data_IF_168370468567
#
_entry.id   IF_168370468567
#
_cell.length_a   1.000
_cell.length_b   1.000
_cell.length_c   1.000
_cell.angle_alpha   90.00
_cell.angle_beta   90.00
_cell.angle_gamma   90.00
#
_symmetry.space_group_name_H-M   'P 1'
#
loop_
_entity.id
_entity.type
_entity.pdbx_description
1 polymer ?
#
# COMPACT_ATOMS: atom_id res chain seq x y z
N UNK A 1 -25.76 -22.40 14.60
CA UNK A 1 -24.86 -22.70 13.81
C UNK A 1 -24.93 -23.19 12.37
N UNK A 2 -25.27 -22.27 11.69
CA UNK A 2 -26.35 -23.20 10.02
C UNK A 2 -26.05 -21.34 8.99
N UNK A 3 -25.64 -20.25 9.71
CA UNK A 3 -24.99 -19.27 8.59
C UNK A 3 -24.09 -18.68 7.73
N UNK A 4 -22.82 -19.53 8.41
CA UNK A 4 -21.84 -19.33 7.98
C UNK A 4 -20.95 -20.09 7.15
N UNK A 5 -21.83 -21.84 6.41
CA UNK A 5 -20.93 -22.35 5.40
C UNK A 5 -21.44 -22.08 3.88
N UNK A 6 -22.78 -20.84 4.21
CA UNK A 6 -22.86 -20.68 2.70
C UNK A 6 -22.40 -19.71 2.07
N UNK A 7 -21.92 -18.38 2.90
CA UNK A 7 -20.50 -18.01 2.02
C UNK A 7 -19.53 -18.10 1.41
N UNK A 8 -18.94 -19.55 2.41
CA UNK A 8 -17.82 -20.41 1.75
C UNK A 8 -17.65 -21.13 0.42
N UNK A 9 -19.10 -21.40 0.56
CA UNK A 9 -19.23 -22.73 -0.75
C UNK A 9 -19.49 -21.65 -2.08
N UNK A 10 -20.17 -20.13 -2.20
CA UNK A 10 -20.10 -19.37 -3.06
C UNK A 10 -18.70 -18.83 -3.53
N UNK A 11 -17.91 -18.62 -2.70
CA UNK A 11 -16.20 -18.03 -2.64
C UNK A 11 -15.86 -19.32 -3.27
N UNK A 12 -15.87 -20.65 -2.91
CA UNK A 12 -15.30 -21.55 -3.60
C UNK A 12 -15.02 -21.54 -5.16
N UNK A 13 -16.59 -21.63 -5.90
CA UNK A 13 -17.34 -21.93 -6.60
C UNK A 13 -16.42 -20.91 -7.79
N UNK A 14 -16.61 -19.61 -7.17
CA UNK A 14 -15.54 -18.49 -8.40
C UNK A 14 -14.56 -18.82 -8.72
N UNK A 15 -13.82 -19.25 -7.60
CA UNK A 15 -12.39 -19.80 -8.12
C UNK A 15 -11.81 -20.87 -9.15
N UNK A 16 -13.15 -21.78 -8.90
CA UNK A 16 -13.06 -23.16 -9.67
C UNK A 16 -13.28 -22.98 -11.21
N UNK A 17 -14.24 -21.46 -11.54
CA UNK A 17 -14.06 -21.17 -12.84
C UNK A 17 -13.23 -19.98 -13.36
N UNK A 18 -12.21 -19.33 -12.45
CA UNK A 18 -11.22 -18.80 -12.93
C UNK A 18 -9.95 -19.43 -13.01
N UNK A 19 -9.68 -21.22 -12.67
CA UNK A 19 -8.52 -21.76 -12.67
C UNK A 19 -9.18 -22.56 -14.30
N UNK A 20 -10.34 -22.72 -14.77
CA UNK A 20 -10.42 -23.56 -15.72
C UNK A 20 -10.55 -22.84 -17.43
N UNK A 21 -10.81 -21.11 -17.39
CA UNK A 21 -10.31 -20.61 -18.06
C UNK A 21 -9.13 -20.33 -18.33
N UNK A 22 -7.87 -21.23 -17.75
CA UNK A 22 -6.49 -20.59 -17.54
C UNK A 22 -5.84 -21.63 -18.69
N UNK A 23 -6.44 -22.64 -18.84
CA UNK A 23 -6.37 -23.92 -19.34
C UNK A 23 -6.56 -23.85 -20.96
N UNK A 24 -7.41 -23.32 -21.75
CA UNK A 24 -7.90 -23.12 -22.38
C UNK A 24 -6.69 -22.03 -23.74
N UNK A 25 -6.40 -21.62 -23.25
CA UNK A 25 -5.54 -20.95 -24.76
C UNK A 25 -4.05 -20.25 -24.16
N UNK A 26 -3.41 -21.60 -24.16
CA UNK A 26 -2.33 -22.11 -24.85
C UNK A 26 -2.09 -23.05 -26.17
N UNK A 27 -2.48 -23.02 -27.23
CA UNK A 27 -1.17 -22.02 -27.67
C UNK A 27 -2.18 -21.79 -29.15
N UNK A 28 -1.59 -20.23 -29.48
CA UNK A 28 -2.12 -19.63 -30.87
C UNK A 28 -1.42 -18.09 -30.78
N UNK A 29 -0.09 -18.29 -30.38
CA UNK A 29 0.97 -16.82 -30.58
C UNK A 29 2.04 -17.74 -31.14
N UNK A 30 2.36 -18.34 -32.40
CA UNK A 30 3.54 -18.11 -33.31
C UNK A 30 2.96 -18.85 -34.89
N UNK A 31 2.24 -18.00 -35.59
CA UNK A 31 2.88 -18.68 -37.52
C UNK A 31 2.19 -17.04 -37.91
N UNK A 32 3.08 -16.48 -39.03
CA UNK A 32 3.48 -15.84 -39.39
C UNK A 32 2.71 -15.07 -40.60
N UNK A 33 2.71 -13.65 -40.47
CA UNK A 33 2.54 -12.83 -40.82
C UNK A 33 3.24 -12.70 -42.79
N UNK A 34 3.03 -12.30 -43.77
CA UNK A 34 2.34 -10.83 -43.81
C UNK A 34 1.53 -10.48 -45.49
N UNK A 35 0.47 -10.07 -45.62
CA UNK A 35 0.36 -9.16 -46.72
C UNK A 35 -0.91 -8.53 -46.11
N UNK A 36 -0.44 -6.65 -46.35
CA UNK A 36 -1.07 -5.71 -46.31
C UNK A 36 -1.24 -5.26 -47.89
N UNK A 37 -2.34 -5.35 -48.43
CA UNK A 37 -3.05 -4.21 -49.21
C UNK A 37 -3.90 -3.41 -48.58
N UNK A 38 -3.47 -2.21 -49.08
CA UNK A 38 -4.37 -1.21 -48.21
C UNK A 38 -5.97 -1.25 -48.58
N UNK A 39 -6.54 -0.70 -47.92
CA UNK A 39 -8.22 -0.81 -48.49
C UNK A 39 -8.35 0.66 -49.11
N UNK A 40 -9.22 0.49 -49.65
CA UNK A 40 -9.58 1.62 -50.93
C UNK A 40 -10.03 2.89 -49.99
N UNK A 41 -9.92 4.10 -50.68
CA UNK A 41 -10.42 5.46 -50.03
C UNK A 41 -11.68 5.67 -50.82
N UNK A 42 -12.54 5.47 -50.07
CA UNK A 42 -13.76 6.84 -50.85
C UNK A 42 -15.08 6.67 -49.85
N UNK A 43 -14.73 8.16 -48.95
CA UNK A 43 -16.34 8.90 -49.13
C UNK A 43 -17.71 8.39 -48.71
N UNK A 44 -18.03 9.11 -47.43
CA UNK A 44 -19.51 9.35 -47.45
C UNK A 44 -20.47 7.82 -45.74
N UNK A 45 -20.90 8.59 -45.20
CA UNK A 45 -21.89 8.28 -43.97
C UNK A 45 -22.56 7.23 -44.67
N UNK A 46 -22.16 5.88 -44.75
CA UNK A 46 -23.31 5.24 -45.97
C UNK A 46 -24.27 4.57 -44.46
N UNK A 47 -25.55 4.89 -44.34
CA UNK A 47 -26.79 4.55 -43.54
C UNK A 47 -27.07 3.45 -44.90
N UNK A 48 -26.71 2.81 -45.30
CA UNK A 48 -27.24 1.66 -46.34
C UNK A 48 -28.16 0.69 -45.31
N UNK A 49 -29.35 0.70 -45.86
CA UNK A 49 -30.55 0.14 -45.77
C UNK A 49 -30.37 -1.59 -46.38
N UNK A 50 -29.96 -2.42 -45.90
CA UNK A 50 -30.09 -3.85 -46.70
C UNK A 50 -31.65 -4.23 -46.15
N UNK A 51 -32.26 -4.27 -47.85
CA UNK A 51 -33.54 -4.94 -47.59
C UNK A 51 -33.72 -6.29 -46.65
N UNK A 52 -32.90 -7.04 -46.66
CA UNK A 52 -32.97 -8.34 -45.92
C UNK A 52 -32.52 -8.24 -45.01
N UNK A 53 -31.77 -7.32 -44.16
CA UNK A 53 -31.28 -7.56 -42.64
C UNK A 53 -31.35 -5.91 -42.23
N UNK A 54 -32.42 -6.35 -41.08
CA UNK A 54 -33.18 -5.33 -40.07
C UNK A 54 -31.71 -4.09 -39.40
N UNK A 55 -32.57 -3.06 -39.23
CA UNK A 55 -31.47 -1.79 -38.88
C UNK A 55 -30.77 -2.54 -37.33
N UNK A 56 -29.37 -2.24 -37.33
CA UNK A 56 -28.19 -2.51 -36.16
C UNK A 56 -27.75 -1.69 -35.98
N UNK A 57 -27.39 -1.10 -34.35
CA UNK A 57 -26.92 -0.30 -33.57
C UNK A 57 -25.52 -0.84 -33.27
N UNK A 58 -24.45 0.26 -32.56
CA UNK A 58 -23.07 0.53 -32.38
C UNK A 58 -23.18 -0.05 -30.66
N UNK A 59 -23.34 -1.71 -30.15
CA UNK A 59 -22.40 -1.42 -28.39
C UNK A 59 -21.04 -1.05 -28.73
N UNK A 60 -20.40 -0.41 -27.80
CA UNK A 60 -18.91 0.22 -27.24
C UNK A 60 -19.01 -0.40 -26.03
N UNK A 61 -18.05 -1.54 -25.91
CA UNK A 61 -17.87 -1.97 -24.33
C UNK A 61 -16.62 -1.57 -23.63
N UNK A 62 -16.10 -0.92 -23.24
CA UNK A 62 -14.77 -0.15 -22.59
C UNK A 62 -14.59 -0.76 -21.20
N UNK A 63 -13.15 -1.34 -21.30
CA UNK A 63 -12.51 -2.17 -20.42
C UNK A 63 -13.40 -3.09 -20.36
N UNK A 64 -14.14 -3.79 -21.36
CA UNK A 64 -14.41 -5.38 -21.40
C UNK A 64 -14.97 -5.83 -22.68
N UNK A 65 -15.61 -6.89 -22.79
CA UNK A 65 -15.70 -7.52 -24.18
C UNK A 65 -17.38 -7.50 -24.69
N UNK A 66 -17.65 -7.53 -25.87
CA UNK A 66 -19.41 -7.56 -26.31
C UNK A 66 -19.31 -6.56 -27.07
N UNK A 67 -18.20 -5.29 -27.01
CA UNK A 67 -18.28 -4.60 -28.53
C UNK A 67 -18.54 -5.25 -29.66
N UNK A 68 -19.17 -4.43 -30.62
CA UNK A 68 -20.20 -5.19 -32.17
C UNK A 68 -21.25 -4.09 -32.59
N UNK A 69 -22.10 -5.26 -33.10
CA UNK A 69 -22.67 -4.59 -34.16
C UNK A 69 -24.56 -4.96 -33.80
N UNK A 70 -25.40 -4.93 -33.26
CA UNK A 70 -26.68 -5.99 -32.89
C UNK A 70 -27.99 -5.17 -33.33
N UNK A 71 -28.60 -5.61 -33.49
CA UNK A 71 -30.16 -5.71 -33.72
C UNK A 71 -30.73 -5.60 -32.24
N UNK A 72 -31.94 -4.40 -32.44
CA UNK A 72 -32.81 -3.87 -31.07
C UNK A 72 -33.24 -5.06 -31.00
N UNK A 73 -33.38 -5.10 -29.41
CA UNK A 73 -33.79 -6.31 -28.71
C UNK A 73 -33.22 -7.43 -28.09
N UNK A 74 -31.89 -7.28 -28.60
CA UNK A 74 -31.07 -8.72 -28.79
C UNK A 74 -30.57 -8.43 -27.34
N UNK A 75 -30.39 -9.92 -26.55
CA UNK A 75 -29.86 -10.55 -25.18
C UNK A 75 -27.96 -10.17 -25.73
N UNK A 76 -27.64 -9.57 -24.86
CA UNK A 76 -26.00 -9.70 -25.63
C UNK A 76 -25.30 -9.88 -23.71
N UNK A 77 -24.49 -10.94 -23.64
CA UNK A 77 -23.44 -11.33 -22.65
C UNK A 77 -22.41 -10.09 -22.73
N UNK A 78 -22.42 -9.39 -22.03
CA UNK A 78 -20.71 -8.50 -21.61
C UNK A 78 -19.90 -8.80 -20.74
N UNK A 79 -18.66 -8.62 -20.81
CA UNK A 79 -17.70 -9.56 -19.90
C UNK A 79 -16.46 -8.11 -19.28
N UNK A 80 -16.60 -7.70 -17.96
CA UNK A 80 -15.69 -6.65 -17.91
C UNK A 80 -14.31 -7.53 -18.12
N UNK A 81 -13.60 -6.25 -18.57
CA UNK A 81 -11.90 -6.68 -18.55
C UNK A 81 -11.09 -7.79 -17.59
N UNK A 82 -10.34 -8.69 -17.61
CA UNK A 82 -9.35 -9.13 -16.43
C UNK A 82 -8.87 -8.07 -15.76
N UNK A 83 -9.40 -7.40 -14.10
CA UNK A 83 -8.41 -6.60 -13.86
C UNK A 83 -7.15 -6.46 -13.44
N UNK A 84 -6.74 -5.25 -13.67
CA UNK A 84 -5.06 -5.16 -13.44
C UNK A 84 -4.54 -5.56 -12.09
N UNK A 85 -3.60 -5.84 -11.44
CA UNK A 85 -3.04 -6.00 -9.98
C UNK A 85 -3.26 -4.64 -9.84
N UNK A 86 -3.96 -4.80 -8.38
CA UNK A 86 -4.52 -3.76 -7.83
C UNK A 86 -5.69 -3.10 -7.64
N UNK A 87 -6.52 -3.56 -9.10
CA UNK A 87 -8.13 -3.39 -9.15
C UNK A 87 -8.80 -4.57 -9.07
N UNK A 88 -10.24 -3.68 -8.35
CA UNK A 88 -11.45 -4.87 -8.72
C UNK A 88 -12.36 -3.86 -9.40
N UNK A 89 -13.15 -4.54 -9.68
CA UNK A 89 -14.33 -4.51 -10.70
C UNK A 89 -15.03 -3.99 -9.71
N UNK A 90 -16.08 -2.77 -9.95
CA UNK A 90 -16.69 -1.97 -9.11
C UNK A 90 -18.27 -1.56 -9.59
N UNK A 91 -18.47 -2.26 -10.54
CA UNK A 91 -19.21 -1.94 -11.82
C UNK A 91 -19.69 -0.93 -12.89
N UNK A 92 -20.66 -1.50 -13.85
CA UNK A 92 -20.57 -1.12 -15.03
C UNK A 92 -21.55 0.60 -14.98
N UNK A 93 -20.78 1.13 -16.01
CA UNK A 93 -20.95 2.45 -15.92
C UNK A 93 -22.15 2.92 -17.38
N UNK A 94 -23.24 2.89 -17.23
CA UNK A 94 -24.31 2.75 -17.79
C UNK A 94 -25.04 3.73 -18.21
N UNK A 95 -25.64 4.28 -19.10
CA UNK A 95 -26.43 5.27 -19.58
C UNK A 95 -27.56 5.48 -18.42
N UNK A 96 -28.18 6.95 -18.38
CA UNK A 96 -29.62 6.39 -18.18
C UNK A 96 -30.52 5.66 -19.17
N UNK A 97 -31.81 4.95 -18.46
CA UNK A 97 -32.97 4.60 -19.27
C UNK A 97 -32.13 3.20 -19.88
N UNK A 98 -31.04 2.75 -19.83
CA UNK A 98 -30.63 1.72 -20.41
C UNK A 98 -30.67 0.33 -19.34
N UNK A 99 -31.27 -0.48 -19.86
CA UNK A 99 -31.80 -1.97 -18.89
C UNK A 99 -30.14 -2.77 -18.35
N UNK A 100 -29.77 -2.99 -17.85
CA UNK A 100 -28.80 -3.98 -17.71
C UNK A 100 -28.93 -5.31 -16.18
N UNK A 101 -29.10 -6.33 -16.50
CA UNK A 101 -29.57 -6.98 -15.11
C UNK A 101 -29.09 -7.51 -14.11
N UNK A 102 -27.77 -7.03 -13.93
CA UNK A 102 -26.93 -7.23 -12.93
C UNK A 102 -26.12 -6.38 -13.13
N UNK A 103 -25.23 -4.96 -12.89
CA UNK A 103 -24.39 -3.68 -13.04
C UNK A 103 -23.11 -3.41 -12.07
N UNK A 104 -23.50 -4.48 -10.76
CA UNK A 104 -22.71 -4.97 -10.12
C UNK A 104 -21.59 -6.00 -10.11
N UNK A 105 -22.25 -7.42 -11.43
CA UNK A 105 -21.79 -8.44 -11.87
C UNK A 105 -20.16 -7.49 -12.98
N UNK A 106 -19.09 -8.58 -13.09
CA UNK A 106 -18.25 -8.25 -13.80
C UNK A 106 -19.29 -9.00 -15.08
N UNK A 107 -19.34 -10.00 -15.39
CA UNK A 107 -20.60 -10.81 -16.38
C UNK A 107 -21.72 -10.34 -16.38
N UNK A 108 -22.49 -9.87 -17.33
CA UNK A 108 -24.18 -9.00 -17.45
C UNK A 108 -24.88 -9.29 -18.20
N UNK A 109 -25.98 -9.11 -18.34
CA UNK A 109 -26.98 -9.17 -19.56
C UNK A 109 -27.50 -7.86 -20.03
N UNK A 110 -27.33 -7.54 -21.49
CA UNK A 110 -27.59 -6.57 -21.61
C UNK A 110 -28.70 -6.38 -23.08
N UNK A 111 -29.68 -5.92 -22.82
CA UNK A 111 -30.68 -5.48 -24.17
C UNK A 111 -30.67 -4.25 -25.00
N UNK A 112 -30.15 -4.63 -26.42
CA UNK A 112 -29.66 -3.70 -27.30
C UNK A 112 -30.75 -2.75 -27.56
N UNK A 113 -30.56 -1.45 -27.45
CA UNK A 113 -31.59 -0.30 -27.43
C UNK A 113 -31.72 0.05 -28.92
N UNK A 114 -32.53 0.84 -29.60
CA UNK A 114 -32.74 1.34 -31.02
C UNK A 114 -31.95 2.51 -30.93
N UNK A 115 -30.54 2.60 -30.52
CA UNK A 115 -29.89 3.64 -31.14
C UNK A 115 -28.38 3.46 -30.14
N UNK A 116 -27.27 3.97 -30.51
CA UNK A 116 -25.97 3.01 -30.13
C UNK A 116 -25.90 3.38 -28.96
N UNK A 117 -25.37 2.34 -28.63
CA UNK A 117 -24.70 2.31 -26.62
C UNK A 117 -23.23 2.60 -26.37
N UNK A 118 -22.93 3.19 -25.75
CA UNK A 118 -21.54 3.15 -25.50
C UNK A 118 -21.76 2.50 -23.76
N UNK A 119 -21.15 1.56 -22.97
CA UNK A 119 -20.79 1.31 -21.25
C UNK A 119 -19.44 1.14 -21.28
N UNK A 120 -18.83 1.16 -19.62
CA UNK A 120 -17.91 1.26 -19.55
C UNK A 120 -17.71 0.21 -17.88
N UNK A 121 -16.65 -0.91 -17.92
CA UNK A 121 -16.28 -1.59 -17.01
C UNK A 121 -15.51 0.03 -15.56
N UNK A 122 -16.09 -0.60 -14.56
CA UNK A 122 -15.29 0.23 -13.67
C UNK A 122 -14.81 -0.45 -12.62
N UNK A 123 -13.00 0.37 -12.26
CA UNK A 123 -12.36 -0.23 -11.56
C UNK A 123 -12.20 0.50 -10.73
N UNK A 124 -11.84 0.32 -9.29
CA UNK A 124 -10.88 1.02 -8.80
C UNK A 124 -9.92 0.22 -7.77
N UNK A 125 -9.10 0.62 -7.60
CA UNK A 125 -7.58 0.39 -6.53
C UNK A 125 -8.32 0.18 -5.31
N UNK A 126 -7.94 -1.25 -4.73
CA UNK A 126 -8.29 -1.93 -3.24
C UNK A 126 -6.99 -1.71 -2.64
N UNK A 127 -7.16 -1.22 -1.76
CA UNK A 127 -5.88 -1.41 -0.57
C UNK A 127 -6.45 -2.33 0.20
N UNK A 128 -4.81 -2.98 1.22
CA UNK A 128 -4.88 -3.95 2.35
C UNK A 128 -4.06 -3.06 2.97
N UNK A 129 -4.91 -2.95 4.53
CA UNK A 129 -4.17 -2.68 5.58
C UNK A 129 -3.83 -3.40 6.37
N UNK A 130 -2.47 -3.71 6.95
CA UNK A 130 -1.71 -4.24 8.12
C UNK A 130 -1.44 -3.57 9.53
N UNK A 131 -1.07 -4.00 10.35
CA UNK A 131 -0.79 -3.15 11.39
C UNK A 131 0.50 -4.03 12.17
N UNK A 132 2.14 -3.42 11.71
CA UNK A 132 3.06 -4.49 12.47
C UNK A 132 3.19 -4.03 13.45
N UNK A 133 3.84 -4.86 14.44
CA UNK A 133 4.50 -4.44 15.72
C UNK A 133 5.65 -4.96 15.36
N UNK A 134 7.18 -4.17 15.62
CA UNK A 134 8.70 -3.78 16.15
C UNK A 134 8.92 -5.75 16.36
N UNK A 135 9.89 -5.98 15.38
CA UNK A 135 10.63 -7.24 16.18
C UNK A 135 11.46 -6.94 16.92
N UNK A 136 10.94 -7.23 18.40
CA UNK A 136 11.48 -7.10 19.49
C UNK A 136 12.26 -8.56 19.80
N UNK A 137 13.41 -8.75 19.46
CA UNK A 137 14.30 -10.27 20.08
C UNK A 137 14.49 -9.70 21.41
N UNK A 138 14.00 -10.33 22.29
CA UNK A 138 14.30 -10.99 23.50
C UNK A 138 15.00 -11.91 23.59
N UNK A 139 15.85 -12.23 24.97
CA UNK A 139 15.84 -10.97 25.97
C UNK A 139 17.30 -10.29 25.70
N UNK A 140 17.20 -9.25 25.66
CA UNK A 140 18.53 -8.43 25.13
C UNK A 140 19.80 -8.78 26.71
N UNK A 141 20.60 -9.77 25.89
CA UNK A 141 21.93 -9.97 26.59
C UNK A 141 22.48 -8.91 26.99
N UNK A 142 22.79 -8.05 28.25
CA UNK A 142 24.15 -7.37 27.87
C UNK A 142 25.19 -7.89 27.02
N UNK A 143 25.61 -6.58 26.30
CA UNK A 143 26.64 -6.38 25.35
C UNK A 143 26.26 -7.15 24.27
N UNK A 144 25.59 -6.38 23.44
CA UNK A 144 26.12 -5.01 22.48
C UNK A 144 25.44 -3.89 22.91
N UNK A 145 26.64 -2.89 23.83
CA UNK A 145 27.17 -2.06 23.40
C UNK A 145 27.39 -1.29 22.28
N UNK A 146 26.96 -0.68 21.97
CA UNK A 146 27.92 0.14 20.80
C UNK A 146 27.45 1.64 21.53
N UNK A 147 28.54 1.52 22.49
CA UNK A 147 27.99 2.92 23.35
C UNK A 147 27.70 4.29 23.38
N UNK A 148 25.97 3.92 23.26
CA UNK A 148 25.45 4.89 23.40
C UNK A 148 24.04 4.85 24.01
N UNK A 149 23.42 5.07 25.12
CA UNK A 149 22.66 4.14 26.25
C UNK A 149 21.76 3.52 25.88
N UNK A 150 21.51 3.07 27.00
CA UNK A 150 20.28 2.01 27.55
C UNK A 150 19.21 3.12 28.32
N UNK A 151 17.94 2.79 28.61
CA UNK A 151 17.57 3.42 29.78
C UNK A 151 16.52 2.08 30.19
N UNK A 152 17.41 1.72 31.64
CA UNK A 152 16.46 0.64 32.47
C UNK A 152 14.30 0.77 32.27
N UNK A 153 13.78 0.20 31.47
CA UNK A 153 12.33 0.00 31.34
C UNK A 153 11.79 -0.89 30.10
N UNK A 154 10.75 -0.68 30.20
CA UNK A 154 10.09 -0.94 28.96
C UNK A 154 9.88 -0.35 28.06
N UNK A 155 11.08 0.26 27.38
CA UNK A 155 10.48 1.86 26.63
C UNK A 155 12.39 1.94 26.02
N UNK A 156 11.99 2.07 24.56
CA UNK A 156 13.13 2.49 23.79
C UNK A 156 13.50 4.19 24.04
N UNK A 157 14.85 4.57 24.12
CA UNK A 157 15.47 6.19 24.57
C UNK A 157 15.76 6.78 23.25
N UNK A 158 15.91 8.21 23.11
CA UNK A 158 16.52 8.91 22.46
C UNK A 158 17.25 10.04 23.26
N UNK A 159 18.11 10.70 23.13
CA UNK A 159 18.78 11.52 24.04
C UNK A 159 20.55 11.63 24.03
N UNK A 160 20.76 11.46 25.57
CA UNK A 160 22.33 11.52 25.67
C UNK A 160 22.17 10.81 27.42
N UNK A 161 23.21 11.05 27.82
CA UNK A 161 23.40 10.05 29.39
C UNK A 161 24.40 11.11 30.02
N UNK A 162 24.71 11.43 31.44
CA UNK A 162 25.19 12.04 31.75
C UNK A 162 26.80 12.02 31.98
N UNK A 163 27.12 11.25 30.95
CA UNK A 163 28.72 10.52 30.66
C UNK A 163 29.01 11.09 29.40
N UNK A 164 27.47 12.12 28.80
CA UNK A 164 28.20 13.04 27.30
C UNK A 164 27.72 11.77 26.47
N UNK A 165 27.58 10.71 26.57
CA UNK A 165 27.35 10.05 25.33
C UNK A 165 25.18 10.25 25.05
N UNK A 166 25.53 10.52 23.82
CA UNK A 166 24.03 10.51 23.13
C UNK A 166 23.38 9.33 22.82
N UNK A 167 21.97 9.40 23.23
CA UNK A 167 21.27 7.82 22.58
C UNK A 167 20.78 7.80 21.08
N UNK A 168 20.76 6.80 20.74
CA UNK A 168 20.30 6.37 19.29
C UNK A 168 19.27 5.38 19.42
N UNK A 169 17.81 5.55 18.58
CA UNK A 169 16.34 4.11 19.37
C UNK A 169 16.73 3.72 17.31
N UNK A 170 16.27 2.06 17.80
CA UNK A 170 16.69 1.61 16.50
C UNK A 170 15.38 0.73 16.50
N UNK A 171 13.80 0.76 15.81
CA UNK A 171 12.98 -0.51 15.47
C UNK A 171 13.12 -0.76 14.09
N UNK A 172 12.82 -2.11 13.73
CA UNK A 172 12.67 -3.25 12.98
C UNK A 172 11.65 -3.23 12.60
N UNK A 173 11.05 -3.58 11.48
CA UNK A 173 9.68 -4.11 11.04
C UNK A 173 10.25 -5.41 10.06
N UNK A 174 9.54 -6.93 10.77
CA UNK A 174 9.31 -7.46 9.27
C UNK A 174 8.43 -7.21 8.31
N UNK A 175 8.87 -6.88 6.84
CA UNK A 175 8.06 -6.90 5.50
C UNK A 175 7.34 -8.08 5.22
N UNK A 176 8.00 -9.39 5.25
CA UNK A 176 8.40 -10.89 5.02
C UNK A 176 6.35 -10.98 4.86
N UNK A 177 6.13 -10.56 5.60
CA UNK A 177 3.97 -10.38 6.10
C UNK A 177 3.08 -10.48 4.44
N UNK A 178 4.34 -9.04 3.53
CA UNK A 178 3.57 -8.89 2.76
C UNK A 178 3.60 -9.67 1.34
N UNK A 179 2.83 -9.37 0.42
CA UNK A 179 2.75 -10.42 -1.10
C UNK A 179 4.15 -9.83 -1.76
N UNK A 180 4.85 -10.50 -2.33
CA UNK A 180 5.39 -10.44 -3.30
C UNK A 180 4.93 -9.47 -4.53
N UNK A 181 5.61 -8.28 -5.00
CA UNK A 181 5.68 -7.13 -5.40
C UNK A 181 4.32 -6.02 -4.73
N UNK A 182 3.90 -5.96 -3.58
CA UNK A 182 2.75 -5.22 -3.07
C UNK A 182 3.77 -3.42 -3.05
N UNK A 183 3.28 -2.87 -3.39
CA UNK A 183 3.12 -1.71 -3.58
C UNK A 183 2.51 -0.77 -2.34
N UNK A 184 3.22 0.06 -2.05
CA UNK A 184 2.75 1.01 -0.75
C UNK A 184 1.89 2.04 -1.14
N UNK A 185 0.77 2.42 -0.48
CA UNK A 185 0.16 3.42 -0.63
C UNK A 185 0.58 4.63 0.58
N UNK A 186 0.54 3.67 1.56
CA UNK A 186 0.58 4.33 2.80
C UNK A 186 1.12 3.60 3.77
N UNK A 187 2.31 4.65 4.62
CA UNK A 187 3.14 3.84 5.47
C UNK A 187 3.13 4.81 6.87
N UNK A 188 2.55 4.49 8.03
CA UNK A 188 3.04 5.76 9.09
C UNK A 188 3.40 4.51 10.25
N UNK A 189 4.43 5.10 11.08
CA UNK A 189 5.15 5.00 12.27
C UNK A 189 4.39 5.79 13.36
N UNK A 190 3.65 4.75 13.56
CA UNK A 190 2.53 5.05 15.10
C UNK A 190 3.68 4.53 16.44
N UNK A 191 3.74 6.39 17.07
CA UNK A 191 4.95 6.36 17.98
C UNK A 191 4.10 6.80 19.05
N UNK A 192 3.97 6.20 20.65
CA UNK A 192 3.64 6.68 21.77
C UNK A 192 4.71 7.28 22.49
N UNK A 193 4.87 8.56 23.30
CA UNK A 193 5.66 8.93 24.24
C UNK A 193 4.77 8.29 25.81
N UNK A 194 6.37 8.06 26.28
CA UNK A 194 5.92 7.19 27.31
C UNK A 194 6.82 7.89 29.13
N UNK A 195 7.74 8.90 28.42
CA UNK A 195 8.30 9.86 29.88
C UNK A 195 9.43 9.91 29.19
N UNK A 196 10.03 11.47 30.30
CA UNK A 196 11.35 12.22 29.31
C UNK A 196 12.15 12.00 30.90
N UNK A 197 13.48 11.91 31.07
CA UNK A 197 14.32 12.18 32.02
C UNK A 197 15.27 13.33 31.77
N UNK A 198 15.54 14.11 32.76
CA UNK A 198 16.56 15.12 32.33
C UNK A 198 15.80 16.69 32.14
N UNK A 199 15.97 17.65 31.96
CA UNK A 199 15.83 18.86 31.35
C UNK A 199 15.80 18.84 30.07
N UNK A 200 15.13 19.10 29.66
CA UNK A 200 14.86 18.87 27.68
C UNK A 200 14.66 20.30 27.30
N UNK A 201 15.02 21.33 27.76
CA UNK A 201 15.16 22.64 28.13
C UNK A 201 14.97 23.16 27.04
N UNK A 202 14.76 24.70 26.87
CA UNK A 202 14.46 25.54 24.95
C UNK A 202 16.40 25.45 24.51
N UNK A 203 17.02 25.66 26.03
CA UNK A 203 18.72 25.92 26.00
C UNK A 203 19.36 24.90 25.70
N UNK A 204 19.25 23.90 25.64
CA UNK A 204 20.06 22.12 25.22
C UNK A 204 19.72 21.65 24.11
N UNK A 205 19.00 21.17 24.05
CA UNK A 205 18.88 20.62 22.37
C UNK A 205 18.20 21.43 21.11
N UNK A 206 18.51 22.81 21.98
CA UNK A 206 18.60 24.09 20.59
C UNK A 206 17.07 24.37 20.25
N UNK A 207 17.32 25.74 19.42
CA UNK A 207 16.33 26.30 19.77
C UNK A 207 15.53 26.38 18.22
N UNK A 208 15.58 25.42 17.64
CA UNK A 208 15.14 25.12 16.61
C UNK A 208 14.36 23.50 16.50
N UNK A 209 14.38 22.70 17.73
CA UNK A 209 14.37 21.57 17.38
C UNK A 209 12.94 20.91 18.32
N UNK A 210 11.89 21.70 17.67
CA UNK A 210 10.66 21.02 18.17
C UNK A 210 10.70 19.31 17.25
N UNK A 211 11.39 18.68 16.69
CA UNK A 211 11.62 17.34 16.14
C UNK A 211 12.36 16.77 16.10
N UNK A 212 12.31 15.21 16.65
CA UNK A 212 13.41 14.05 16.52
C UNK A 212 13.20 13.60 15.41
N UNK A 213 14.49 13.54 14.48
CA UNK A 213 14.36 12.57 13.14
C UNK A 213 13.91 11.23 13.29
N UNK A 214 13.05 10.37 12.08
CA UNK A 214 13.05 9.73 12.10
C UNK A 214 13.88 9.07 10.40
N UNK A 215 14.65 8.39 10.50
CA UNK A 215 15.45 7.74 9.50
C UNK A 215 15.59 6.44 9.14
N UNK A 216 15.78 6.20 7.96
CA UNK A 216 16.06 4.66 7.48
C UNK A 216 17.16 4.16 7.48
N UNK A 217 17.62 3.31 8.01
CA UNK A 217 19.42 2.76 7.79
C UNK A 217 19.20 1.69 6.74
N UNK A 218 19.69 1.43 6.08
CA UNK A 218 20.67 0.24 5.70
C UNK A 218 21.10 -0.54 6.64
N UNK A 219 20.69 -1.76 7.09
CA UNK A 219 21.42 -2.25 8.14
C UNK A 219 21.45 -4.21 7.43
N UNK A 220 22.71 -4.62 7.80
CA UNK A 220 22.96 -6.20 7.84
C UNK A 220 21.60 -6.84 8.25
N UNK A 221 21.59 -8.18 8.25
CA UNK A 221 20.28 -8.98 8.90
C UNK A 221 20.27 -8.89 10.31
N UNK A 222 21.36 -8.10 10.91
CA UNK A 222 21.24 -7.86 12.72
C UNK A 222 22.07 -6.32 12.78
N UNK A 223 21.58 -5.69 13.75
CA UNK A 223 22.23 -4.23 13.95
C UNK A 223 23.94 -4.61 14.25
N UNK A 224 24.09 -3.45 14.19
CA UNK A 224 25.96 -3.79 14.56
C UNK A 224 26.51 -2.97 14.59
N UNK A 225 28.02 -2.22 15.37
CA UNK A 225 28.47 -1.16 15.58
C UNK A 225 28.22 -0.35 14.43
N UNK A 226 28.48 -0.34 13.92
CA UNK A 226 28.78 0.30 12.59
C UNK A 226 27.66 1.17 11.87
N UNK A 227 26.21 0.64 11.98
CA UNK A 227 24.69 0.91 11.78
C UNK A 227 24.71 2.49 13.01
N UNK A 228 25.56 2.58 13.95
CA UNK A 228 25.14 3.06 15.25
C UNK A 228 25.13 4.77 14.03
N UNK A 229 26.87 5.00 13.75
CA UNK A 229 27.19 5.76 13.14
C UNK A 229 26.70 5.79 10.92
N UNK A 230 26.34 4.93 10.90
CA UNK A 230 25.61 5.17 9.04
C UNK A 230 25.03 6.05 8.89
N UNK A 231 25.08 6.65 7.95
CA UNK A 231 24.33 7.82 7.21
C UNK A 231 22.86 7.49 6.85
N UNK A 232 22.35 8.04 7.58
CA UNK A 232 20.49 7.43 7.63
C UNK A 232 19.77 8.32 6.43
N UNK A 233 18.62 7.82 6.00
CA UNK A 233 18.07 8.25 5.02
C UNK A 233 16.29 8.90 5.75
N UNK A 234 16.61 10.52 5.57
CA UNK A 234 15.36 11.08 6.17
C UNK A 234 14.01 10.12 5.78
N UNK A 235 13.58 9.77 6.56
CA UNK A 235 11.97 9.06 6.39
C UNK A 235 10.72 10.04 6.79
N UNK A 236 11.14 10.55 8.16
CA UNK A 236 10.29 11.39 8.63
C UNK A 236 10.88 12.13 10.07
N UNK A 237 9.85 13.46 10.25
CA UNK A 237 10.31 14.03 11.27
C UNK A 237 8.94 14.15 12.55
N UNK A 238 9.30 14.25 13.68
CA UNK A 238 8.20 14.34 14.42
C UNK A 238 8.31 14.93 15.88
N UNK A 239 7.04 15.98 15.98
CA UNK A 239 7.26 16.82 16.53
C UNK A 239 7.07 16.99 18.17
N UNK A 240 8.45 17.20 18.94
CA UNK A 240 8.54 17.37 19.86
C UNK A 240 7.80 18.06 21.19
N UNK A 241 7.56 19.56 20.52
CA UNK A 241 6.41 20.31 21.06
C UNK A 241 5.52 19.47 22.04
N UNK A 242 4.93 18.60 20.75
CA UNK A 242 3.69 17.54 22.14
C UNK A 242 3.71 16.64 23.52
N UNK A 243 5.29 16.96 23.46
CA UNK A 243 6.05 15.42 24.52
C UNK A 243 5.76 16.56 25.69
N UNK A 244 5.86 18.00 25.92
CA UNK A 244 6.06 18.30 27.02
C UNK A 244 5.18 18.90 27.79
N UNK A 245 3.82 18.81 27.58
CA UNK A 245 2.83 18.98 27.85
C UNK A 245 1.68 17.65 27.50
N UNK A 246 1.81 16.59 26.77
CA UNK A 246 1.27 15.23 26.92
C UNK A 246 1.64 14.15 26.86
N UNK A 247 2.17 13.50 28.07
CA UNK A 247 2.19 12.26 28.01
C UNK A 247 1.46 11.36 27.78
N UNK A 248 1.90 10.65 26.61
CA UNK A 248 0.77 9.48 25.83
C UNK A 248 0.26 9.66 24.80
N UNK A 249 0.91 11.27 24.24
CA UNK A 249 0.68 11.42 23.07
C UNK A 249 0.73 10.20 21.63
N UNK A 250 0.08 9.83 21.24
CA UNK A 250 0.43 8.84 19.84
C UNK A 250 0.44 9.84 18.53
N UNK A 251 1.83 9.90 17.64
CA UNK A 251 1.58 10.63 16.52
C UNK A 251 1.91 9.66 15.49
N UNK A 252 1.34 9.87 14.27
CA UNK A 252 2.08 8.70 13.28
C UNK A 252 3.09 9.68 12.23
N UNK A 253 4.15 9.09 12.50
CA UNK A 253 4.71 9.79 11.22
C UNK A 253 5.14 9.27 9.55
N UNK A 254 4.91 9.71 8.38
CA UNK A 254 4.60 9.38 7.25
C UNK A 254 6.39 8.68 7.22
N UNK A 255 6.13 7.47 7.06
CA UNK A 255 7.06 6.34 6.79
C UNK A 255 7.16 5.79 4.96
N UNK A 256 6.48 6.50 4.08
CA UNK A 256 5.93 5.60 2.86
C UNK A 256 7.43 5.34 1.75
N UNK A 257 7.67 6.33 1.89
CA UNK A 257 8.81 6.43 0.91
C UNK A 257 9.80 5.32 1.45
N UNK A 258 10.09 5.41 2.65
CA UNK A 258 11.11 4.26 3.03
C UNK A 258 10.85 3.27 3.04
N UNK A 259 9.75 3.02 3.54
CA UNK A 259 9.52 1.20 3.80
C UNK A 259 9.30 1.11 2.01
N UNK A 260 8.57 1.70 0.96
CA UNK A 260 8.79 1.25 -0.59
C UNK A 260 10.05 1.50 -0.71
N UNK A 261 11.32 1.66 -0.47
CA UNK A 261 12.31 1.58 -0.72
C UNK A 261 13.22 0.55 -0.51
N UNK A 262 12.55 0.03 0.98
CA UNK A 262 13.12 -1.29 1.27
C UNK A 262 12.48 -2.02 0.54
N UNK A 263 11.42 -2.66 0.56
CA UNK A 263 10.77 -3.34 -0.57
C UNK A 263 11.40 -3.45 -1.97
N UNK A 264 11.38 -2.58 -2.90
CA UNK A 264 12.41 -1.98 -3.54
C UNK A 264 13.61 -2.81 -4.45
N UNK A 265 14.56 -2.45 -2.26
CA UNK A 265 15.65 -3.16 -2.51
C UNK A 265 15.96 -4.36 -1.72
N UNK A 266 14.87 -4.99 -2.51
CA UNK A 266 14.24 -6.90 -2.29
C UNK A 266 14.51 -6.82 -0.34
N UNK A 267 14.57 -5.89 0.59
CA UNK A 267 14.24 -6.00 1.96
C UNK A 267 13.21 -6.88 2.47
N UNK A 268 13.66 -8.07 3.62
CA UNK A 268 12.71 -8.23 3.79
C UNK A 268 12.22 -7.22 5.21
N UNK A 269 12.82 -6.35 5.89
CA UNK A 269 12.84 -5.52 6.71
C UNK A 269 13.10 -4.22 6.62
N UNK A 270 12.69 -3.54 7.12
CA UNK A 270 13.04 -2.12 7.68
C UNK A 270 13.17 -1.61 8.88
N UNK A 271 14.43 -0.81 8.73
CA UNK A 271 14.88 -0.14 10.52
C UNK A 271 14.81 1.36 9.91
N UNK A 272 14.25 1.65 11.26
CA UNK A 272 14.50 3.27 11.40
C UNK A 272 15.35 3.13 12.39
N UNK A 273 15.89 4.52 12.53
CA UNK A 273 16.86 5.05 13.37
C UNK A 273 16.26 6.35 13.69
N UNK A 274 16.06 6.86 15.32
CA UNK A 274 15.26 7.67 15.79
C UNK A 274 16.28 8.50 16.81
N UNK A 275 16.62 9.57 16.26
CA UNK A 275 17.44 10.65 16.89
C UNK A 275 17.36 12.10 17.34
N UNK A 276 17.12 13.09 18.04
CA UNK A 276 18.21 14.30 18.16
C UNK A 276 19.07 14.57 17.01
N UNK A 277 18.25 15.85 16.48
CA UNK A 277 19.20 16.43 15.12
C UNK A 277 20.49 16.75 16.04
N UNK A 278 20.19 17.63 17.15
CA UNK A 278 21.55 17.59 18.17
C UNK A 278 21.46 16.75 19.12
N UNK A 279 22.52 15.99 19.53
CA UNK A 279 22.23 15.03 20.29
C UNK A 279 23.08 14.90 21.97
N UNK A 280 23.78 15.61 21.67
CA UNK A 280 24.30 16.30 22.48
C UNK A 280 24.08 18.04 23.02
N UNK A 281 24.11 18.28 24.60
CA UNK A 281 24.29 19.97 24.78
C UNK A 281 25.05 20.11 25.28
N UNK A 282 25.68 19.13 26.10
CA UNK A 282 27.14 19.45 26.57
C UNK A 282 27.02 19.85 28.08
N UNK A 283 26.12 19.82 28.80
CA UNK A 283 25.76 20.23 29.88
C UNK A 283 25.84 19.06 31.60
N UNK A 284 26.59 17.78 30.67
CA UNK A 284 26.55 16.98 31.60
C UNK A 284 25.83 16.49 32.14
N UNK A 285 24.62 16.66 32.30
CA UNK A 285 23.13 15.96 32.41
C UNK A 285 22.71 14.76 31.45
N UNK A 286 21.28 14.51 31.98
CA UNK A 286 21.30 12.77 30.84
C UNK A 286 20.06 13.42 30.33
N UNK A 287 19.80 13.68 29.40
CA UNK A 287 18.34 14.40 28.70
C UNK A 287 17.73 13.24 27.85
N UNK A 288 16.79 12.30 28.26
CA UNK A 288 16.24 11.54 27.64
C UNK A 288 14.79 11.65 27.64
N UNK A 289 14.59 11.21 25.99
CA UNK A 289 13.07 10.40 25.80
C UNK A 289 12.65 8.96 25.82
N UNK A 290 11.83 9.01 26.06
CA UNK A 290 11.15 7.55 26.18
C UNK A 290 9.90 7.04 25.11
N UNK A 291 10.03 6.10 24.38
CA UNK A 291 8.74 5.42 23.79
C UNK A 291 8.18 4.34 24.23
N UNK A 292 6.71 4.29 24.59
CA UNK A 292 5.88 3.05 25.07
C UNK A 292 6.25 1.60 23.85
N UNK A 293 6.73 0.88 24.42
CA UNK A 293 7.20 -0.48 23.42
C UNK A 293 5.24 -1.34 23.74
N UNK A 294 5.07 -1.28 24.34
CA UNK A 294 3.75 -2.28 24.94
C UNK A 294 2.45 -2.38 23.94
N UNK A 295 2.48 -3.51 23.69
CA UNK A 295 1.07 -3.65 23.03
C UNK A 295 0.80 -2.58 21.54
N UNK A 296 -0.25 -1.77 21.10
CA UNK A 296 -0.42 -1.46 19.56
C UNK A 296 0.71 0.35 19.63
N UNK A 297 1.41 0.49 21.05
CA UNK A 297 1.65 1.64 21.15
C UNK A 297 3.21 2.27 20.45
N UNK A 298 3.79 1.35 19.88
CA UNK A 298 4.63 1.46 18.63
C UNK A 298 4.28 0.24 17.84
N UNK A 299 3.81 1.07 16.31
CA UNK A 299 3.32 0.08 15.63
C UNK A 299 3.54 1.01 14.02
N UNK A 300 3.66 0.04 12.86
CA UNK A 300 4.46 0.26 11.40
C UNK A 300 2.76 0.01 10.55
N UNK A 301 1.74 1.14 10.76
CA UNK A 301 0.41 1.19 10.06
C UNK A 301 0.74 0.97 8.58
N UNK A 302 0.39 0.05 8.08
CA UNK A 302 0.54 0.46 6.26
C UNK A 302 -0.80 -0.13 5.70
N UNK A 303 -0.70 0.94 4.58
CA UNK A 303 -1.77 0.18 3.25
C UNK A 303 -1.00 0.03 2.00
N UNK A 304 -1.61 -1.29 1.10
CA UNK A 304 -0.72 -1.43 0.39
C UNK A 304 -1.49 -1.99 -1.04
N UNK A 305 -1.50 -2.05 -2.04
CA UNK A 305 -2.11 -2.79 -3.14
C UNK A 305 -1.09 -3.58 -3.67
N UNK A 306 -1.94 -4.65 -4.01
CA UNK A 306 -0.98 -6.00 -4.50
C UNK A 306 -1.76 -6.30 -6.12
#
# INVERSE_FOLDING_TARGET
>A
MEKSTSKALAWIGAITAFLTALAAFMPLIMRLLPDASPPPRNSSPDNSLDPANGRSYHLEVINGEGSGRYKPGAVLTIEAAPPRPAMEFTGWSVPEGIDIDDPETPVTTLRMPEHDLSIAARFTRQFHSVSLTPALTEPWRSGTISRNGSVSGPGIGMGDTSDGTSLRAFITFDLDILPPGAGIHQASLVMRHSGTNGDLSRDDIGNFFSHFIVERISTGPSLGPGDYSKAGESAGQYPTQLIKNNWHTKQPVDVTAAVQRALQSGRQSVTFRLRFLAERDNDSQGDAIYLDTRGDRLRLELEYAQ
#
